data_IF_278236276515
#
_entry.id   IF_278236276515
#
_cell.length_a   1.000
_cell.length_b   1.000
_cell.length_c   1.000
_cell.angle_alpha   90.00
_cell.angle_beta   90.00
_cell.angle_gamma   90.00
#
_symmetry.space_group_name_H-M   'P 1'
#
loop_
_entity.id
_entity.type
_entity.pdbx_description
1 polymer ?
#
# COMPACT_ATOMS: atom_id res chain seq x y z
N UNK A 1 5.70 7.11 9.17
CA UNK A 1 6.09 5.98 9.42
C UNK A 1 6.65 6.05 11.05
N UNK A 2 6.09 5.95 12.04
CA UNK A 2 6.57 5.92 13.57
C UNK A 2 7.76 5.28 13.82
N UNK A 3 9.22 5.85 14.34
CA UNK A 3 10.25 5.32 14.28
C UNK A 3 9.88 4.29 15.32
N UNK A 4 10.63 3.22 15.54
CA UNK A 4 10.88 2.22 16.62
C UNK A 4 12.96 3.01 17.45
N UNK A 5 12.32 2.87 18.84
CA UNK A 5 13.47 3.49 19.11
C UNK A 5 14.31 2.14 20.20
N UNK A 6 15.14 1.93 20.39
CA UNK A 6 16.06 0.83 21.56
C UNK A 6 15.78 1.44 22.65
N UNK A 7 15.68 0.50 23.83
CA UNK A 7 15.22 0.52 24.86
C UNK A 7 15.64 -0.23 25.98
N UNK A 8 16.80 0.61 26.71
CA UNK A 8 17.99 0.18 27.33
C UNK A 8 17.20 -0.15 28.91
N UNK A 9 16.38 0.45 29.29
CA UNK A 9 15.62 0.18 30.55
C UNK A 9 14.32 -0.16 30.20
N UNK A 10 13.82 -1.05 31.07
CA UNK A 10 12.62 -1.88 31.00
C UNK A 10 12.03 -2.19 32.35
N UNK A 11 12.73 -1.37 33.13
CA UNK A 11 11.76 -1.60 34.60
C UNK A 11 10.56 -1.02 34.84
N UNK A 12 10.16 0.00 33.83
CA UNK A 12 8.53 0.76 33.95
C UNK A 12 7.68 -0.05 33.34
N UNK A 13 7.89 -1.40 32.41
CA UNK A 13 7.36 -1.69 31.74
C UNK A 13 6.22 -2.61 32.05
N UNK A 14 5.11 -2.54 31.61
CA UNK A 14 3.72 -3.16 32.20
C UNK A 14 3.36 -4.13 30.84
N UNK A 15 3.14 -5.45 30.98
CA UNK A 15 3.09 -6.56 30.58
C UNK A 15 1.43 -6.20 29.58
N UNK A 16 1.31 -6.21 28.56
CA UNK A 16 0.13 -6.15 28.14
C UNK A 16 -0.37 -7.45 27.09
N UNK A 17 0.48 -8.14 26.50
CA UNK A 17 0.52 -9.55 25.89
C UNK A 17 1.75 -10.20 26.06
N UNK A 18 1.84 -11.35 26.80
CA UNK A 18 3.19 -12.10 26.67
C UNK A 18 3.19 -12.91 25.90
N UNK A 19 2.05 -13.57 24.89
CA UNK A 19 2.30 -14.55 23.99
C UNK A 19 2.63 -13.38 22.65
N UNK A 20 2.76 -11.99 22.56
CA UNK A 20 3.05 -11.37 21.25
C UNK A 20 4.45 -10.39 21.83
N UNK A 21 4.69 -10.76 22.86
CA UNK A 21 5.45 -9.73 24.05
C UNK A 21 5.68 -8.59 23.91
N UNK A 22 4.24 -8.16 23.50
CA UNK A 22 4.25 -6.36 23.43
C UNK A 22 3.71 -6.24 25.15
N UNK A 23 4.11 -4.57 25.20
CA UNK A 23 4.53 -4.31 26.73
C UNK A 23 4.19 -2.73 26.62
N UNK A 24 3.68 -2.21 27.76
CA UNK A 24 4.05 -0.78 28.02
C UNK A 24 4.74 0.12 28.52
N UNK A 25 5.27 1.08 27.80
CA UNK A 25 6.39 1.56 28.95
C UNK A 25 5.96 3.27 29.19
N UNK A 26 6.22 3.99 29.62
CA UNK A 26 5.73 5.24 30.26
C UNK A 26 6.40 6.15 29.21
N UNK A 27 5.81 7.20 28.42
CA UNK A 27 6.48 7.84 27.94
C UNK A 27 7.05 9.50 28.66
N UNK A 28 8.41 9.25 28.85
CA UNK A 28 8.93 10.35 29.75
C UNK A 28 9.59 11.23 29.03
N UNK A 29 8.81 12.54 28.59
CA UNK A 29 9.50 13.39 28.11
C UNK A 29 9.35 14.86 28.39
N UNK A 30 10.79 15.60 28.33
CA UNK A 30 10.53 16.71 28.40
C UNK A 30 10.87 17.71 27.83
N UNK A 31 10.35 19.01 28.02
CA UNK A 31 10.85 20.51 26.96
C UNK A 31 11.49 21.54 27.86
N UNK A 32 12.95 21.72 27.29
CA UNK A 32 13.73 22.49 27.75
C UNK A 32 14.20 23.81 26.98
N UNK A 33 13.72 24.99 27.40
CA UNK A 33 14.06 25.90 26.91
C UNK A 33 14.99 27.10 27.25
N UNK A 34 15.94 27.16 26.63
CA UNK A 34 16.96 28.24 27.19
C UNK A 34 16.89 29.91 26.47
N UNK A 35 16.71 30.73 27.31
CA UNK A 35 16.78 31.72 26.84
C UNK A 35 18.07 32.77 26.03
N UNK A 36 18.03 33.38 25.28
CA UNK A 36 18.96 33.82 24.37
C UNK A 36 19.47 35.27 25.00
N UNK A 37 20.71 35.63 25.46
CA UNK A 37 20.50 37.41 25.28
C UNK A 37 20.14 38.07 24.17
N UNK A 38 20.09 39.23 23.91
CA UNK A 38 19.69 39.96 22.77
C UNK A 38 21.45 40.58 22.43
N UNK A 39 21.89 40.21 21.64
CA UNK A 39 23.45 40.46 21.38
C UNK A 39 23.62 41.74 20.36
N UNK A 40 24.60 42.46 21.71
CA UNK A 40 24.34 43.91 21.32
C UNK A 40 25.70 44.15 20.43
N UNK A 41 26.72 42.97 19.91
CA UNK A 41 28.17 42.65 19.25
C UNK A 41 27.41 42.41 17.51
N UNK A 42 27.65 43.25 16.61
CA UNK A 42 27.67 42.70 15.53
C UNK A 42 28.26 41.77 15.05
N UNK A 43 27.84 40.78 14.62
CA UNK A 43 28.75 39.42 14.35
C UNK A 43 29.52 38.50 15.13
N UNK A 44 28.47 38.61 16.42
CA UNK A 44 28.77 37.42 17.48
C UNK A 44 27.10 36.38 17.06
N UNK A 45 27.61 34.90 17.41
CA UNK A 45 26.49 34.11 17.38
C UNK A 45 26.50 33.14 18.32
N UNK A 46 25.43 32.55 18.78
CA UNK A 46 25.32 31.51 20.05
C UNK A 46 25.08 30.19 19.14
N UNK A 47 25.90 28.99 18.95
CA UNK A 47 25.55 27.97 18.74
C UNK A 47 24.66 26.80 19.17
N UNK A 48 23.87 26.53 18.34
CA UNK A 48 22.63 25.61 18.75
C UNK A 48 23.30 24.75 19.65
N UNK A 49 24.39 24.26 18.98
CA UNK A 49 25.13 22.63 19.64
C UNK A 49 26.11 22.85 21.00
N UNK A 50 26.57 24.02 20.77
CA UNK A 50 27.51 24.92 22.21
C UNK A 50 26.32 24.27 23.22
N UNK A 51 24.77 24.92 22.77
CA UNK A 51 23.48 25.15 24.28
C UNK A 51 23.60 23.35 24.54
N UNK A 52 23.24 23.06 23.68
CA UNK A 52 23.08 21.46 23.60
C UNK A 52 24.05 20.83 24.52
N UNK A 53 24.85 20.85 24.02
CA UNK A 53 26.30 20.20 25.30
C UNK A 53 26.17 20.93 26.43
N UNK A 54 26.31 22.19 26.49
CA UNK A 54 26.21 22.60 28.26
C UNK A 54 24.58 22.26 28.43
N UNK A 55 23.54 21.65 27.84
CA UNK A 55 22.48 21.45 28.37
C UNK A 55 22.64 19.70 29.26
N UNK A 56 23.47 18.97 27.90
CA UNK A 56 23.90 17.73 28.45
C UNK A 56 24.64 17.52 29.71
N UNK A 57 25.59 18.32 30.06
CA UNK A 57 26.80 19.04 30.87
C UNK A 57 26.51 18.94 32.64
N UNK A 58 24.86 19.79 32.24
CA UNK A 58 24.41 19.82 33.03
C UNK A 58 23.29 18.98 33.95
N UNK A 59 23.13 17.95 33.15
CA UNK A 59 22.52 17.03 34.19
C UNK A 59 23.06 15.47 34.07
N UNK A 60 24.68 15.58 33.62
CA UNK A 60 25.43 14.23 34.14
C UNK A 60 25.45 14.29 35.80
N UNK A 61 25.10 12.93 35.52
CA UNK A 61 25.59 11.63 35.54
C UNK A 61 24.54 11.41 34.20
N UNK A 62 23.30 11.57 34.59
CA UNK A 62 22.23 11.02 33.58
C UNK A 62 22.52 11.59 32.42
N UNK A 63 21.53 10.86 31.60
CA UNK A 63 21.59 11.05 30.24
C UNK A 63 20.22 11.23 29.05
N UNK A 64 19.73 12.10 28.55
CA UNK A 64 18.83 11.92 27.67
C UNK A 64 18.83 10.69 26.44
N UNK A 65 18.00 10.00 26.35
CA UNK A 65 17.64 8.53 25.45
C UNK A 65 17.76 9.38 24.26
N UNK A 66 16.98 11.04 24.19
CA UNK A 66 16.86 11.56 22.56
C UNK A 66 16.77 13.19 23.19
N UNK A 67 17.69 14.05 22.62
CA UNK A 67 17.73 15.43 22.38
C UNK A 67 17.93 16.07 21.12
N UNK A 68 16.33 16.34 20.96
CA UNK A 68 16.33 17.10 19.47
C UNK A 68 15.76 18.91 19.82
N UNK A 69 16.48 19.58 18.47
CA UNK A 69 15.66 21.20 18.84
C UNK A 69 14.51 20.92 17.80
N UNK A 70 13.44 21.63 19.03
CA UNK A 70 12.26 21.47 18.33
C UNK A 70 11.96 23.26 18.02
N UNK A 71 12.64 24.12 18.40
CA UNK A 71 13.25 25.62 17.71
C UNK A 71 13.70 26.27 18.05
N UNK A 72 14.08 26.63 17.73
CA UNK A 72 15.41 27.65 17.58
C UNK A 72 14.97 29.25 16.75
N UNK A 73 15.56 30.32 17.66
CA UNK A 73 14.81 31.72 17.92
C UNK A 73 15.48 32.48 18.05
N UNK A 74 16.01 33.88 17.93
CA UNK A 74 16.92 34.59 18.30
C UNK A 74 16.86 35.01 19.90
N UNK A 75 15.38 34.75 20.09
CA UNK A 75 15.09 34.71 22.01
C UNK A 75 15.35 33.87 22.80
N UNK A 76 15.36 32.46 21.96
CA UNK A 76 15.64 30.81 23.16
C UNK A 76 15.15 29.85 22.12
N UNK A 77 16.00 28.71 22.56
CA UNK A 77 16.28 27.15 21.91
C UNK A 77 15.65 26.54 22.95
N UNK A 78 14.63 26.10 22.40
CA UNK A 78 13.75 24.99 22.61
C UNK A 78 13.87 23.24 22.15
N UNK A 79 14.56 23.13 22.82
CA UNK A 79 14.51 21.13 22.84
C UNK A 79 13.49 20.39 23.15
N UNK A 80 13.37 19.23 22.77
CA UNK A 80 12.86 17.91 23.05
C UNK A 80 13.67 16.96 23.40
N UNK A 81 13.42 16.66 25.05
CA UNK A 81 14.27 15.30 25.77
C UNK A 81 13.20 14.11 25.88
N UNK A 82 13.60 12.87 25.42
CA UNK A 82 13.12 12.02 25.71
C UNK A 82 14.27 11.33 26.97
N UNK A 83 13.74 10.59 28.12
CA UNK A 83 14.60 9.64 28.86
C UNK A 83 13.77 8.54 29.40
N UNK A 84 14.78 7.89 29.78
CA UNK A 84 14.54 6.40 30.09
C UNK A 84 13.49 6.43 30.96
N UNK A 85 13.20 7.08 31.81
CA UNK A 85 12.14 6.66 33.06
C UNK A 85 11.66 8.04 33.61
N UNK A 86 10.19 7.91 33.97
CA UNK A 86 9.94 8.88 34.99
C UNK A 86 10.18 9.84 36.23
N UNK A 87 11.37 8.67 36.66
CA UNK A 87 12.15 9.17 37.63
C UNK A 87 13.44 10.22 37.53
N UNK A 88 14.00 9.58 36.23
CA UNK A 88 15.02 10.53 35.46
C UNK A 88 14.94 11.72 35.16
N UNK A 89 13.38 11.84 34.76
CA UNK A 89 12.32 12.81 34.52
C UNK A 89 12.74 14.18 35.00
N UNK A 90 12.08 13.50 36.81
CA UNK A 90 12.03 14.42 37.83
C UNK A 90 13.56 15.10 38.43
N UNK A 91 14.47 14.09 38.17
CA UNK A 91 16.06 14.53 38.41
C UNK A 91 16.25 15.54 37.63
N UNK A 92 16.27 14.97 36.29
CA UNK A 92 16.64 16.36 35.27
C UNK A 92 15.86 17.63 35.52
N UNK A 93 14.62 17.78 35.62
CA UNK A 93 14.26 18.83 36.40
C UNK A 93 14.83 19.94 37.06
N UNK A 94 14.95 19.18 38.02
CA UNK A 94 16.05 19.83 39.49
C UNK A 94 17.09 20.56 39.07
N UNK A 95 18.01 19.61 38.07
CA UNK A 95 19.09 20.00 37.74
C UNK A 95 18.97 21.20 36.55
N UNK A 96 17.88 20.92 35.62
CA UNK A 96 18.21 21.95 34.35
C UNK A 96 16.72 23.48 34.80
N UNK A 97 15.69 22.82 35.65
CA UNK A 97 14.39 24.45 35.79
C UNK A 97 14.95 25.53 36.61
N UNK A 98 15.03 26.71 36.54
CA UNK A 98 15.39 27.89 37.07
C UNK A 98 17.20 28.06 36.81
N UNK A 99 18.19 26.80 36.43
CA UNK A 99 19.36 26.68 36.36
C UNK A 99 19.79 27.89 35.30
N UNK A 100 21.31 28.06 35.45
CA UNK A 100 21.77 28.89 34.03
C UNK A 100 22.70 28.27 33.47
N UNK A 101 23.12 28.96 32.63
CA UNK A 101 24.62 28.28 31.54
C UNK A 101 25.14 29.14 31.27
N UNK A 102 26.47 29.30 31.24
CA UNK A 102 27.49 30.54 30.97
C UNK A 102 28.32 30.26 29.61
N UNK A 103 28.12 30.74 28.48
CA UNK A 103 28.80 30.06 27.25
C UNK A 103 30.24 31.02 27.96
N UNK A 104 31.07 29.90 26.77
CA UNK A 104 32.64 31.08 26.56
C UNK A 104 32.49 32.19 25.48
N UNK A 105 33.13 33.40 25.82
CA UNK A 105 33.07 34.57 24.72
C UNK A 105 32.01 35.44 25.26
N UNK A 106 31.11 34.70 26.04
CA UNK A 106 29.63 35.76 26.64
C UNK A 106 29.74 36.18 27.61
N UNK A 107 29.21 37.54 28.27
CA UNK A 107 29.48 37.79 29.25
C UNK A 107 27.89 37.71 30.03
N UNK A 108 26.77 37.55 29.42
CA UNK A 108 25.41 36.92 29.85
C UNK A 108 25.39 35.77 29.98
N UNK A 109 24.38 35.56 31.04
CA UNK A 109 24.08 33.95 31.64
C UNK A 109 22.66 33.42 30.74
N UNK A 110 22.94 32.98 30.18
CA UNK A 110 21.33 32.14 29.21
C UNK A 110 20.63 31.52 30.23
N UNK A 111 19.33 31.46 30.83
CA UNK A 111 18.27 31.27 31.98
C UNK A 111 17.79 30.07 31.01
N UNK A 112 17.59 28.41 32.02
CA UNK A 112 17.28 27.34 31.66
C UNK A 112 15.90 27.34 32.15
N UNK A 113 15.06 26.67 31.29
CA UNK A 113 13.30 26.60 31.66
C UNK A 113 13.24 25.13 31.32
N UNK A 114 13.04 24.19 32.33
CA UNK A 114 11.81 23.18 31.85
C UNK A 114 11.24 22.46 32.63
N UNK A 115 10.10 21.96 31.52
CA UNK A 115 8.73 21.07 31.69
C UNK A 115 8.92 19.98 31.50
N UNK A 116 8.65 18.83 32.44
CA UNK A 116 7.43 17.75 31.81
C UNK A 116 6.70 17.69 30.79
N UNK A 117 6.75 17.22 29.79
CA UNK A 117 5.43 17.23 29.10
C UNK A 117 4.37 16.34 29.44
N UNK A 118 3.30 16.76 29.12
CA UNK A 118 2.16 15.90 29.35
C UNK A 118 1.64 15.92 27.82
N UNK A 119 1.24 14.22 27.60
CA UNK A 119 1.22 13.38 26.64
C UNK A 119 -0.46 14.23 26.04
N UNK A 120 -0.46 14.75 24.62
CA UNK A 120 -1.82 15.28 24.44
C UNK A 120 -2.65 13.78 23.97
N UNK A 121 -3.88 14.16 24.87
CA UNK A 121 -4.36 12.50 24.94
C UNK A 121 -6.11 12.95 25.25
N UNK A 122 -7.45 12.16 24.48
CA UNK A 122 -8.50 12.94 24.93
C UNK A 122 -8.44 12.56 26.65
N UNK A 123 -9.57 13.48 27.49
CA UNK A 123 -10.16 12.84 28.42
C UNK A 123 -11.27 12.58 28.32
N UNK A 124 -11.76 12.00 29.85
CA UNK A 124 -12.94 11.82 29.96
C UNK A 124 -14.24 12.12 29.66
N UNK A 125 -14.34 13.46 29.68
CA UNK A 125 -14.92 14.66 29.31
C UNK A 125 -15.00 15.15 28.09
N UNK A 126 -13.95 14.73 27.08
CA UNK A 126 -14.00 14.94 25.67
C UNK A 126 -14.54 13.99 24.91
N UNK A 127 -14.63 12.48 25.41
CA UNK A 127 -15.37 11.71 24.67
C UNK A 127 -16.93 11.30 25.23
N UNK A 128 -17.14 11.78 26.50
CA UNK A 128 -18.55 12.11 27.32
C UNK A 128 -19.52 13.06 26.70
N UNK A 129 -18.74 13.96 26.80
CA UNK A 129 -19.29 15.29 25.81
C UNK A 129 -19.63 15.11 24.42
N UNK A 130 -18.72 14.57 23.77
CA UNK A 130 -19.14 14.30 21.97
C UNK A 130 -20.30 13.37 22.58
N UNK A 131 -20.62 12.39 22.71
CA UNK A 131 -21.29 11.24 22.49
C UNK A 131 -22.70 11.47 22.84
N UNK A 132 -22.95 12.48 23.68
CA UNK A 132 -23.77 12.92 24.66
C UNK A 132 -24.34 14.44 23.60
N UNK A 133 -23.65 14.90 23.20
CA UNK A 133 -23.97 16.16 22.20
C UNK A 133 -24.09 15.75 20.76
N UNK A 134 -23.80 14.64 20.63
CA UNK A 134 -24.14 14.45 19.08
C UNK A 134 -25.45 14.10 18.53
N UNK A 135 -25.78 14.64 17.46
CA UNK A 135 -27.39 14.60 17.23
C UNK A 135 -27.50 12.88 16.65
N UNK A 136 -26.26 12.33 16.14
CA UNK A 136 -26.87 11.42 15.23
C UNK A 136 -26.59 10.13 15.59
N UNK A 137 -25.81 10.07 17.04
CA UNK A 137 -25.31 8.92 17.58
C UNK A 137 -26.57 8.32 18.75
N UNK A 138 -26.61 7.12 18.36
CA UNK A 138 -27.63 6.40 19.19
C UNK A 138 -26.66 5.55 20.64
N UNK A 139 -26.51 5.98 21.88
CA UNK A 139 -25.81 5.81 23.06
C UNK A 139 -26.23 4.00 23.69
N UNK A 140 -27.07 3.70 22.98
CA UNK A 140 -27.68 2.17 23.32
C UNK A 140 -27.38 0.90 21.65
N UNK A 141 -26.73 1.61 21.09
CA UNK A 141 -26.10 0.90 20.04
C UNK A 141 -23.91 0.92 19.94
N UNK A 142 -23.86 -0.59 19.62
CA UNK A 142 -22.63 -0.80 19.24
C UNK A 142 -21.69 -0.10 18.71
N UNK A 143 -20.66 0.65 18.87
CA UNK A 143 -20.25 1.74 17.63
C UNK A 143 -20.68 3.43 18.05
N UNK A 144 -21.59 3.38 18.32
CA UNK A 144 -22.05 4.80 18.37
C UNK A 144 -22.18 5.20 19.66
N UNK A 145 -21.49 4.82 20.71
CA UNK A 145 -21.08 5.11 21.91
C UNK A 145 -19.72 5.06 22.41
N UNK A 146 -19.40 5.48 23.40
CA UNK A 146 -17.48 5.29 24.26
C UNK A 146 -17.58 3.45 24.36
N UNK A 147 -17.28 2.83 22.99
CA UNK A 147 -17.26 1.36 23.59
C UNK A 147 -15.66 1.45 21.85
N UNK A 148 -15.27 2.16 21.39
CA UNK A 148 -14.18 1.88 20.23
C UNK A 148 -12.88 2.95 20.44
N UNK A 149 -12.12 2.41 20.34
CA UNK A 149 -11.13 2.94 20.33
C UNK A 149 -10.25 2.94 19.15
N UNK A 150 -9.83 3.97 18.62
CA UNK A 150 -8.94 4.43 17.11
C UNK A 150 -7.38 4.26 17.80
N UNK A 151 -6.50 3.82 16.76
CA UNK A 151 -5.15 3.61 16.95
C UNK A 151 -4.50 3.55 15.70
N UNK A 152 -3.37 4.79 15.78
CA UNK A 152 -2.82 5.03 14.64
C UNK A 152 -1.19 4.97 15.16
N UNK A 153 -0.78 4.79 14.42
CA UNK A 153 0.84 4.21 14.05
C UNK A 153 1.69 2.71 14.60
N UNK A 154 0.66 1.71 14.69
CA UNK A 154 0.83 0.55 15.01
C UNK A 154 2.08 -0.48 14.45
N UNK A 155 3.17 -0.74 14.46
CA UNK A 155 4.16 -1.68 13.76
C UNK A 155 3.37 -3.24 13.33
N UNK A 156 3.39 -3.38 11.82
CA UNK A 156 2.50 -4.39 11.37
C UNK A 156 3.51 -5.78 12.00
N UNK A 157 4.67 -5.78 11.95
CA UNK A 157 5.35 -7.18 12.30
C UNK A 157 5.02 -7.46 13.54
N UNK A 158 4.19 -6.27 14.89
CA UNK A 158 4.14 -6.83 16.44
C UNK A 158 2.89 -7.41 15.96
N UNK A 159 2.11 -7.35 15.32
CA UNK A 159 0.92 -7.49 15.29
C UNK A 159 0.74 -8.82 13.59
N UNK A 160 1.33 -9.26 13.65
CA UNK A 160 1.55 -10.65 12.65
C UNK A 160 1.47 -11.77 13.65
N UNK A 161 1.04 -13.18 12.31
CA UNK A 161 0.82 -13.99 13.17
C UNK A 161 2.07 -14.80 13.13
N UNK A 162 2.16 -15.46 13.88
CA UNK A 162 3.24 -16.20 13.98
C UNK A 162 3.46 -16.97 12.62
N UNK A 163 5.16 -17.62 12.22
CA UNK A 163 5.15 -17.68 10.85
C UNK A 163 4.24 -17.97 9.88
N UNK A 164 4.00 -16.70 9.61
CA UNK A 164 2.85 -16.20 8.24
C UNK A 164 3.96 -16.15 7.98
N UNK A 165 2.89 -16.36 5.93
CA UNK A 165 3.73 -16.79 4.99
C UNK A 165 4.27 -15.00 4.54
N UNK A 166 3.22 -13.75 5.43
CA UNK A 166 3.48 -12.39 5.06
C UNK A 166 3.62 -11.93 6.57
N UNK A 167 4.95 -11.88 6.66
CA UNK A 167 5.16 -11.07 7.91
C UNK A 167 5.37 -10.09 8.38
N UNK A 168 5.05 -8.85 7.69
CA UNK A 168 4.80 -7.94 7.03
C UNK A 168 3.48 -6.88 7.25
N UNK A 169 2.41 -8.20 7.36
CA UNK A 169 0.88 -8.22 7.34
C UNK A 169 0.19 -8.35 8.53
N UNK A 170 -0.11 -7.15 9.35
CA UNK A 170 -0.54 -7.59 10.55
C UNK A 170 -2.51 -8.37 10.51
N UNK A 171 -2.89 -8.67 11.80
CA UNK A 171 -3.79 -9.53 12.04
C UNK A 171 -4.68 -9.28 13.14
N UNK A 172 -6.07 -9.56 12.56
CA UNK A 172 -7.22 -8.80 13.36
C UNK A 172 -7.09 -10.19 14.70
N UNK A 173 -6.52 -11.34 14.72
CA UNK A 173 -6.13 -11.86 15.87
C UNK A 173 -5.29 -11.47 16.81
N UNK A 174 -4.56 -11.12 16.15
CA UNK A 174 -3.08 -10.81 17.27
C UNK A 174 -3.46 -9.37 17.59
N UNK A 175 -4.35 -8.34 17.14
CA UNK A 175 -4.76 -7.40 17.73
C UNK A 175 -6.17 -7.46 18.57
N UNK A 176 -6.57 -8.51 18.74
CA UNK A 176 -8.31 -9.06 19.61
C UNK A 176 -7.00 -9.76 20.70
N UNK A 177 -5.88 -10.21 20.23
CA UNK A 177 -5.04 -10.97 21.34
C UNK A 177 -4.62 -10.16 22.19
N UNK A 178 -4.11 -9.60 21.80
CA UNK A 178 -3.09 -8.04 22.55
C UNK A 178 -4.03 -7.02 23.44
N UNK A 179 -5.10 -6.44 22.96
CA UNK A 179 -6.46 -5.26 23.07
C UNK A 179 -7.31 -5.73 23.94
N UNK A 180 -7.54 -7.86 24.37
CA UNK A 180 -7.95 -8.13 25.04
C UNK A 180 -7.93 -7.84 26.70
N UNK A 181 -6.59 -7.51 27.17
CA UNK A 181 -6.10 -7.55 28.10
C UNK A 181 -6.71 -6.31 28.71
N UNK A 182 -7.55 -5.20 28.26
CA UNK A 182 -8.17 -4.44 28.77
C UNK A 182 -9.65 -4.55 28.54
N UNK A 183 -10.16 -5.19 28.39
CA UNK A 183 -11.41 -6.14 28.01
C UNK A 183 -11.99 -7.37 26.93
N UNK A 184 -13.28 -7.37 27.65
CA UNK A 184 -13.65 -8.84 26.07
C UNK A 184 -14.13 -7.68 24.98
N UNK A 185 -12.75 -7.97 23.82
CA UNK A 185 -13.36 -7.51 22.34
C UNK A 185 -14.71 -7.93 21.65
N UNK A 186 -15.33 -7.10 21.15
CA UNK A 186 -16.61 -7.00 20.57
C UNK A 186 -16.09 -7.95 18.91
N UNK A 187 -15.36 -6.36 18.30
CA UNK A 187 -15.18 -6.15 16.82
C UNK A 187 -13.92 -5.09 16.17
N UNK A 188 -13.08 -5.90 15.89
CA UNK A 188 -12.35 -4.83 15.03
C UNK A 188 -11.81 -4.78 14.19
N UNK A 189 -11.14 -3.95 13.46
CA UNK A 189 -11.01 -3.69 12.09
C UNK A 189 -9.46 -3.28 11.91
N UNK A 190 -9.02 -3.94 10.57
CA UNK A 190 -7.63 -3.21 10.59
C UNK A 190 -7.91 -2.62 8.43
N UNK A 191 -8.21 -1.17 8.62
CA UNK A 191 -8.87 -0.90 7.33
C UNK A 191 -7.39 -1.34 6.21
N UNK A 192 -6.01 -1.44 6.40
CA UNK A 192 -5.39 -1.59 5.21
C UNK A 192 -5.48 -3.14 4.95
N UNK A 193 -6.11 -4.33 5.37
CA UNK A 193 -6.53 -5.23 5.33
C UNK A 193 -7.73 -5.77 3.97
N UNK A 194 -8.38 -4.25 4.03
CA UNK A 194 -10.05 -4.47 2.85
C UNK A 194 -8.94 -3.92 1.64
N UNK A 195 -9.23 -4.75 0.73
CA UNK A 195 -8.39 -4.57 -0.36
C UNK A 195 -9.04 -3.34 -0.92
N UNK A 196 -10.30 -3.00 -0.84
CA UNK A 196 -11.44 -2.04 -1.74
C UNK A 196 -11.45 -0.63 -1.18
N UNK A 197 -10.73 -0.40 -0.09
CA UNK A 197 -11.08 0.59 0.94
C UNK A 197 -9.65 1.60 0.04
N UNK A 198 -9.36 1.77 -0.38
CA UNK A 198 -7.64 1.86 -1.27
C UNK A 198 -8.45 3.21 -2.75
N UNK A 199 -9.93 2.75 -2.94
CA UNK A 199 -10.47 3.62 -4.07
C UNK A 199 -10.70 4.76 -3.17
N UNK A 200 -11.68 4.88 -2.25
CA UNK A 200 -11.81 6.39 -1.53
C UNK A 200 -10.98 7.11 -0.62
N UNK A 201 -9.54 6.65 -0.78
CA UNK A 201 -8.99 7.60 0.30
C UNK A 201 -8.21 8.37 -0.59
N UNK A 202 -8.59 9.79 -0.98
CA UNK A 202 -7.41 10.73 -1.52
C UNK A 202 -6.16 10.42 -1.24
N UNK A 203 -5.49 11.32 -2.79
CA UNK A 203 -4.23 10.97 -2.95
C UNK A 203 -2.94 11.41 -2.03
N UNK A 204 -3.08 11.49 -0.96
CA UNK A 204 -2.35 11.31 -0.08
C UNK A 204 -1.84 10.33 1.05
N UNK A 205 -1.86 9.00 0.43
CA UNK A 205 -1.60 7.80 0.71
C UNK A 205 -0.60 7.27 -0.70
N UNK A 206 -0.03 7.36 -0.46
CA UNK A 206 1.48 6.77 -1.66
C UNK A 206 0.63 5.37 -1.40
N UNK A 207 -0.11 5.03 -3.17
CA UNK A 207 0.19 4.26 -3.45
C UNK A 207 1.09 2.49 -3.64
N UNK A 208 0.57 1.65 -3.94
CA UNK A 208 1.45 0.50 -4.17
C UNK A 208 2.27 -0.09 -3.33
N UNK A 209 2.74 -0.65 -2.70
CA UNK A 209 3.78 -1.64 -1.89
C UNK A 209 3.41 -2.79 -1.14
N UNK A 210 3.32 -3.70 -2.44
CA UNK A 210 3.14 -5.22 -1.82
C UNK A 210 5.01 -5.05 -0.81
N UNK A 211 4.40 -4.80 0.36
CA UNK A 211 5.98 -4.51 1.76
C UNK A 211 5.84 -3.14 1.88
N UNK A 212 5.13 -1.89 1.61
CA UNK A 212 5.59 -0.89 2.38
C UNK A 212 4.68 -0.07 3.41
N UNK A 213 3.67 -0.38 4.10
CA UNK A 213 3.20 -0.13 5.47
C UNK A 213 4.12 -0.50 6.70
N UNK A 214 4.87 0.24 6.80
CA UNK A 214 5.46 -0.38 8.55
C UNK A 214 4.79 -0.21 9.64
N UNK A 215 4.07 0.40 9.76
CA UNK A 215 2.75 1.08 10.39
C UNK A 215 1.41 0.85 10.34
N UNK A 216 0.18 0.40 10.88
CA UNK A 216 -1.05 0.42 10.54
C UNK A 216 -2.08 1.09 11.86
N UNK A 217 -3.24 1.57 10.87
CA UNK A 217 -3.96 2.16 11.93
C UNK A 217 -4.88 0.81 12.05
N UNK A 218 -6.11 1.06 13.37
CA UNK A 218 -6.77 0.20 13.84
C UNK A 218 -8.17 0.24 14.65
N UNK A 219 -8.99 0.11 14.46
CA UNK A 219 -10.15 0.18 15.26
C UNK A 219 -10.42 -0.92 16.69
N UNK A 220 -10.69 -0.91 17.32
CA UNK A 220 -11.20 -2.24 18.22
C UNK A 220 -12.12 -1.37 19.47
N UNK A 221 -13.46 -2.25 19.01
CA UNK A 221 -14.44 -2.00 19.89
C UNK A 221 -14.72 -3.05 20.59
N UNK A 222 -14.72 -2.35 22.24
CA UNK A 222 -15.51 -2.99 24.02
C UNK A 222 -16.25 -3.47 23.72
N UNK A 223 -17.00 -4.72 24.02
CA UNK A 223 -18.36 -5.35 24.83
C UNK A 223 -18.77 -4.26 25.82
N UNK A 224 -18.09 -3.92 26.72
CA UNK A 224 -18.19 -3.08 27.97
C UNK A 224 -17.42 -1.80 27.93
N UNK A 225 -18.19 -0.66 28.51
CA UNK A 225 -17.60 0.79 28.55
C UNK A 225 -16.29 0.41 29.66
N UNK A 226 -16.13 -0.34 30.68
CA UNK A 226 -15.20 -0.57 31.77
C UNK A 226 -14.21 -1.31 30.59
N UNK A 227 -13.86 -1.78 29.22
CA UNK A 227 -12.86 -2.01 28.86
C UNK A 227 -12.27 -0.71 27.92
N UNK A 228 -13.46 0.03 27.53
CA UNK A 228 -12.87 1.09 26.85
C UNK A 228 -12.30 2.03 28.01
N UNK A 229 -12.59 2.63 28.72
CA UNK A 229 -11.98 3.22 29.72
C UNK A 229 -11.16 2.61 30.08
N UNK A 230 -10.90 1.57 30.79
CA UNK A 230 -9.47 1.36 31.08
C UNK A 230 -8.29 1.19 30.17
N UNK A 231 -8.67 0.63 28.68
CA UNK A 231 -7.89 0.96 27.55
C UNK A 231 -7.47 2.65 27.74
N UNK A 232 -8.25 3.30 27.58
CA UNK A 232 -7.94 4.97 27.71
C UNK A 232 -7.13 5.44 28.58
N UNK A 233 -7.10 5.23 29.59
CA UNK A 233 -6.70 5.36 30.99
C UNK A 233 -5.17 4.63 30.85
N UNK A 234 -5.14 3.59 30.90
CA UNK A 234 -4.24 2.40 30.89
C UNK A 234 -3.39 3.33 29.46
N UNK A 235 -3.55 3.17 28.19
CA UNK A 235 -2.65 3.49 27.17
C UNK A 235 -1.88 4.88 26.94
N UNK A 236 -2.83 6.01 28.26
CA UNK A 236 -2.40 7.71 28.16
C UNK A 236 -0.97 7.22 28.57
N UNK A 237 -0.54 8.30 27.59
CA UNK A 237 0.95 8.89 27.95
C UNK A 237 1.89 7.46 28.26
N UNK A 238 1.60 6.34 27.21
CA UNK A 238 2.17 5.15 26.96
C UNK A 238 2.64 4.96 25.45
N UNK A 239 3.67 4.22 25.47
CA UNK A 239 4.17 4.20 24.15
C UNK A 239 4.04 2.39 24.09
N UNK A 240 4.10 1.32 23.10
CA UNK A 240 4.56 0.20 23.05
C UNK A 240 5.95 -0.33 22.68
N UNK A 241 5.58 -1.65 23.38
CA UNK A 241 6.98 -2.01 23.19
C UNK A 241 7.24 -3.14 23.33
N UNK A 242 8.22 -3.59 22.51
CA UNK A 242 8.47 -5.23 22.23
C UNK A 242 9.55 -5.66 22.70
N UNK A 243 9.52 -6.60 23.41
CA UNK A 243 11.02 -7.37 23.96
C UNK A 243 11.02 -8.64 23.15
N UNK A 244 12.08 -8.61 22.22
CA UNK A 244 12.61 -9.24 21.34
C UNK A 244 13.39 -10.83 21.88
N UNK A 245 13.18 -11.72 21.18
CA UNK A 245 13.73 -13.11 21.49
C UNK A 245 15.57 -13.00 22.10
N UNK A 246 15.81 -11.80 21.78
CA UNK A 246 17.80 -11.71 21.67
C UNK A 246 17.94 -10.62 23.32
N UNK A 247 16.92 -10.70 23.80
CA UNK A 247 16.54 -10.04 24.91
C UNK A 247 16.54 -8.60 25.04
N UNK A 248 16.73 -7.70 23.58
CA UNK A 248 16.49 -6.78 23.23
C UNK A 248 15.24 -6.20 23.18
N UNK A 249 15.06 -4.34 23.97
CA UNK A 249 13.54 -3.90 23.93
C UNK A 249 13.66 -2.80 22.71
N UNK A 250 12.53 -2.88 21.79
CA UNK A 250 12.20 -1.72 21.06
C UNK A 250 10.94 -1.07 21.53
N UNK A 251 10.56 0.06 21.37
CA UNK A 251 9.63 0.78 21.43
C UNK A 251 9.48 1.30 20.17
N UNK A 252 8.16 1.90 20.38
CA UNK A 252 7.21 2.96 19.19
C UNK A 252 5.90 3.66 19.80
N UNK A 253 6.36 5.22 19.30
CA UNK A 253 5.07 6.02 19.85
C UNK A 253 3.61 5.24 19.19
N UNK A 254 2.29 5.59 19.95
CA UNK A 254 1.11 5.35 18.99
C UNK A 254 0.19 6.48 19.40
N UNK A 255 -0.79 7.16 18.95
CA UNK A 255 -1.89 8.27 19.06
C UNK A 255 -3.08 6.99 18.84
N UNK A 256 -3.72 7.33 20.22
CA UNK A 256 -4.67 6.92 20.48
C UNK A 256 -5.90 7.75 20.90
N UNK A 257 -7.05 7.33 20.29
CA UNK A 257 -8.26 8.37 20.14
C UNK A 257 -9.44 7.44 20.16
N UNK A 258 -10.80 7.96 20.54
CA UNK A 258 -12.16 7.38 20.45
C UNK A 258 -12.78 7.44 19.12
N UNK A 259 -13.55 6.50 18.43
CA UNK A 259 -13.91 6.83 17.37
C UNK A 259 -14.87 7.89 17.36
N UNK A 260 -15.15 8.58 16.05
CA UNK A 260 -16.25 9.38 15.71
C UNK A 260 -16.97 9.17 15.02
N UNK A 261 -16.20 8.39 13.99
CA UNK A 261 -17.42 8.53 13.02
C UNK A 261 -18.09 6.67 12.88
N UNK A 262 -18.44 6.11 13.65
CA UNK A 262 -19.36 5.29 13.60
C UNK A 262 -18.78 4.20 12.64
N UNK A 263 -17.46 3.83 12.99
CA UNK A 263 -16.37 3.04 12.30
C UNK A 263 -16.91 1.26 12.08
N UNK A 264 -17.45 0.74 13.60
CA UNK A 264 -18.19 -0.08 14.06
C UNK A 264 -19.16 -0.20 14.60
N UNK A 265 -20.05 0.61 13.90
CA UNK A 265 -21.31 0.47 13.78
C UNK A 265 -22.10 -0.53 13.24
N UNK A 266 -23.34 -1.27 13.37
CA UNK A 266 -23.75 -1.97 12.58
C UNK A 266 -24.88 -1.09 11.00
N UNK A 267 -24.47 -0.17 11.15
CA UNK A 267 -24.64 0.62 10.37
C UNK A 267 -23.83 0.36 8.95
N UNK A 268 -22.60 0.84 9.59
CA UNK A 268 -21.51 0.92 8.87
C UNK A 268 -20.92 -0.23 7.92
N UNK A 269 -21.23 -1.10 8.91
CA UNK A 269 -21.49 -2.77 8.32
C UNK A 269 -22.22 -2.66 6.99
N UNK A 270 -23.44 -2.63 7.51
CA UNK A 270 -24.37 -2.88 6.56
C UNK A 270 -24.34 -1.96 5.64
N UNK A 271 -23.56 -1.33 5.37
CA UNK A 271 -23.73 0.11 3.92
C UNK A 271 -22.00 -0.29 3.68
N UNK A 272 -20.99 -1.13 4.53
CA UNK A 272 -19.61 -1.70 3.42
C UNK A 272 -20.33 -2.98 2.66
N UNK A 273 -21.08 -4.17 3.46
CA UNK A 273 -21.50 -4.66 2.70
C UNK A 273 -22.50 -4.68 1.75
N UNK A 274 -23.45 -3.71 1.51
CA UNK A 274 -24.02 -3.47 0.59
C UNK A 274 -22.97 -3.24 -0.72
N UNK A 275 -22.44 -1.83 -0.57
CA UNK A 275 -21.30 -1.48 -1.44
C UNK A 275 -20.35 -2.88 -2.02
N UNK A 276 -19.96 -3.63 -1.29
CA UNK A 276 -19.22 -4.74 -2.20
C UNK A 276 -20.10 -5.56 -2.95
N UNK A 277 -21.60 -5.95 -2.50
CA UNK A 277 -22.16 -6.68 -2.89
C UNK A 277 -23.02 -6.06 -4.56
N UNK A 278 -22.84 -4.71 -4.30
CA UNK A 278 -23.03 -4.02 -5.92
C UNK A 278 -22.01 -3.36 -6.42
N UNK A 279 -20.63 -3.78 -6.03
CA UNK A 279 -19.47 -4.07 -6.75
C UNK A 279 -19.34 -5.25 -6.89
N UNK A 280 -19.30 -6.05 -6.81
CA UNK A 280 -19.35 -7.20 -7.14
C UNK A 280 -20.06 -8.03 -8.32
N UNK A 281 -21.58 -7.59 -8.25
CA UNK A 281 -22.29 -7.51 -9.53
C UNK A 281 -21.67 -6.46 -10.58
N UNK A 282 -21.23 -5.18 -9.95
CA UNK A 282 -20.81 -4.91 -11.19
C UNK A 282 -19.68 -5.50 -12.02
N UNK A 283 -18.47 -6.34 -11.48
CA UNK A 283 -17.35 -6.72 -11.22
C UNK A 283 -17.91 -8.11 -12.64
N UNK A 284 -19.19 -8.90 -11.99
CA UNK A 284 -19.68 -9.94 -13.06
C UNK A 284 -20.08 -9.73 -14.20
N UNK A 285 -20.69 -8.42 -14.19
CA UNK A 285 -21.40 -7.97 -15.18
C UNK A 285 -20.33 -7.18 -16.19
N UNK A 286 -19.42 -6.69 -16.06
CA UNK A 286 -18.01 -6.81 -16.43
C UNK A 286 -17.71 -7.80 -17.14
N UNK A 287 -17.48 -9.07 -16.66
CA UNK A 287 -17.04 -10.46 -16.86
C UNK A 287 -17.64 -10.44 -17.94
N UNK A 288 -18.99 -10.71 -17.92
CA UNK A 288 -20.06 -11.28 -18.50
C UNK A 288 -19.95 -10.50 -19.96
N UNK A 289 -19.90 -9.00 -19.81
CA UNK A 289 -20.10 -8.32 -21.29
C UNK A 289 -18.85 -8.48 -21.91
N UNK A 290 -17.46 -9.02 -21.03
CA UNK A 290 -16.00 -9.06 -21.50
C UNK A 290 -15.82 -10.25 -22.51
N UNK A 291 -17.04 -11.43 -21.83
CA UNK A 291 -16.97 -12.44 -22.28
C UNK A 291 -17.92 -12.37 -24.17
N UNK A 292 -18.85 -11.57 -23.66
CA UNK A 292 -19.79 -11.57 -24.66
C UNK A 292 -19.29 -11.04 -26.01
N UNK A 293 -18.42 -9.87 -25.71
CA UNK A 293 -17.43 -9.20 -26.57
C UNK A 293 -16.78 -10.13 -27.33
N UNK A 294 -15.60 -10.93 -26.05
CA UNK A 294 -15.07 -12.03 -27.24
C UNK A 294 -15.46 -13.03 -27.88
N UNK A 295 -16.63 -13.19 -27.23
CA UNK A 295 -17.59 -14.60 -28.56
C UNK A 295 -18.13 -13.81 -29.54
N UNK A 296 -18.16 -12.90 -29.11
CA UNK A 296 -18.74 -11.69 -30.78
C UNK A 296 -17.49 -12.15 -31.79
N UNK A 297 -16.48 -11.62 -31.45
CA UNK A 297 -14.71 -11.33 -32.29
C UNK A 297 -14.90 -12.41 -32.78
N UNK A 298 -15.02 -13.51 -31.80
CA UNK A 298 -14.90 -15.27 -32.64
C UNK A 298 -15.55 -15.29 -33.76
N UNK A 299 -16.55 -15.18 -33.50
CA UNK A 299 -18.04 -15.43 -34.48
C UNK A 299 -17.39 -14.80 -35.68
N UNK A 300 -17.24 -13.48 -35.98
CA UNK A 300 -16.89 -12.49 -36.58
C UNK A 300 -15.68 -13.18 -37.25
N UNK A 301 -14.44 -13.74 -36.53
CA UNK A 301 -13.76 -14.32 -36.68
C UNK A 301 -13.82 -15.67 -37.68
N UNK A 302 -14.49 -16.53 -37.18
CA UNK A 302 -15.26 -17.44 -38.25
C UNK A 302 -15.88 -17.47 -39.14
N UNK A 303 -17.08 -16.20 -39.35
CA UNK A 303 -17.67 -15.82 -40.92
C UNK A 303 -16.21 -15.86 -41.80
N UNK A 304 -15.48 -14.85 -41.30
CA UNK A 304 -14.05 -14.01 -41.78
C UNK A 304 -13.35 -15.33 -42.24
N UNK A 305 -13.40 -16.27 -41.80
CA UNK A 305 -12.44 -17.61 -42.38
C UNK A 305 -13.50 -18.67 -43.58
N UNK A 306 -14.85 -18.43 -43.06
CA UNK A 306 -15.67 -18.92 -43.96
C UNK A 306 -15.91 -18.39 -45.32
N UNK A 307 -16.10 -17.31 -45.55
CA UNK A 307 -15.87 -16.41 -46.17
C UNK A 307 -14.76 -16.55 -47.65
N UNK A 308 -13.82 -16.39 -46.81
CA UNK A 308 -12.63 -16.51 -47.34
C UNK A 308 -12.33 -18.02 -47.69
N UNK A 309 -12.48 -19.02 -47.77
CA UNK A 309 -13.10 -20.32 -48.11
C UNK A 309 -13.87 -20.48 -49.15
N UNK A 310 -14.92 -19.70 -49.41
CA UNK A 310 -15.66 -20.06 -49.64
C UNK A 310 -15.29 -19.28 -51.41
N UNK A 311 -14.75 -18.13 -51.13
CA UNK A 311 -13.86 -17.21 -52.08
C UNK A 311 -12.93 -18.23 -53.00
N UNK A 312 -12.53 -18.86 -52.11
CA UNK A 312 -10.94 -19.88 -52.85
C UNK A 312 -11.92 -21.09 -53.82
N UNK A 313 -12.44 -21.80 -53.28
CA UNK A 313 -13.13 -22.47 -53.45
C UNK A 313 -14.13 -22.33 -55.34
N UNK A 314 -14.98 -20.74 -55.24
CA UNK A 314 -15.34 -20.18 -56.33
C UNK A 314 -13.97 -20.44 -56.93
N UNK A 315 -13.26 -19.74 -56.90
CA UNK A 315 -12.23 -19.53 -57.66
C UNK A 315 -11.31 -20.73 -58.46
N UNK A 316 -11.54 -22.27 -57.37
CA UNK A 316 -11.11 -23.26 -57.78
C UNK A 316 -12.02 -23.50 -58.85
N UNK A 317 -13.33 -23.24 -58.53
CA UNK A 317 -14.29 -23.68 -59.82
C UNK A 317 -14.31 -23.23 -60.85
N UNK A 318 -13.94 -21.69 -60.72
CA UNK A 318 -14.19 -20.92 -62.39
C UNK A 318 -12.69 -21.38 -63.17
N UNK A 319 -11.70 -21.78 -62.26
CA UNK A 319 -10.25 -22.02 -62.87
C UNK A 319 -10.52 -23.53 -63.56
N UNK A 320 -11.44 -24.23 -62.69
CA UNK A 320 -11.71 -25.84 -63.45
C UNK A 320 -12.43 -25.57 -64.77
N UNK A 321 -13.75 -24.54 -64.52
CA UNK A 321 -14.81 -24.56 -65.87
C UNK A 321 -13.72 -23.67 -66.84
N UNK A 322 -13.24 -23.12 -66.44
CA UNK A 322 -12.13 -22.48 -67.53
C UNK A 322 -11.57 -23.38 -68.51
N UNK A 323 -10.78 -24.64 -68.03
CA UNK A 323 -9.96 -25.78 -68.22
C UNK A 323 -10.83 -26.79 -68.86
N UNK A 324 -12.07 -26.82 -68.57
CA UNK A 324 -13.26 -27.60 -69.42
C UNK A 324 -13.50 -27.03 -70.34
N UNK A 325 -13.77 -25.68 -70.64
CA UNK A 325 -14.11 -25.32 -71.69
C UNK A 325 -12.99 -24.65 -72.58
N UNK A 326 -11.51 -24.98 -71.97
CA UNK A 326 -10.89 -25.21 -73.13
C UNK A 326 -10.00 -26.49 -73.92
N UNK A 327 -10.65 -27.53 -73.12
CA UNK A 327 -10.51 -28.90 -73.79
C UNK A 327 -11.71 -29.11 -74.52
N UNK A 328 -12.90 -28.21 -74.66
CA UNK A 328 -14.33 -27.99 -75.67
C UNK A 328 -14.05 -27.41 -76.46
N UNK A 329 -12.99 -26.51 -76.49
CA UNK A 329 -12.86 -25.94 -77.93
C UNK A 329 -11.69 -26.37 -78.35
N UNK A 330 -11.08 -27.32 -78.03
CA UNK A 330 -9.77 -27.49 -78.40
C UNK A 330 -10.53 -29.49 -79.35
N UNK A 331 -11.63 -29.67 -78.55
CA UNK A 331 -12.22 -30.61 -79.33
C UNK A 331 -13.03 -30.18 -80.44
N UNK A 332 -13.37 -29.25 -80.42
CA UNK A 332 -14.19 -28.75 -81.29
C UNK A 332 -13.75 -28.14 -82.76
N UNK A 333 -11.96 -27.97 -82.42
CA UNK A 333 -10.92 -27.48 -83.11
C UNK A 333 -10.58 -28.70 -84.18
N UNK A 334 -10.63 -29.58 -83.39
CA UNK A 334 -9.79 -31.03 -83.88
C UNK A 334 -10.54 -31.61 -85.30
N UNK A 335 -11.28 -31.51 -85.45
CA UNK A 335 -12.42 -31.78 -86.78
C UNK A 335 -12.32 -30.33 -88.18
N UNK A 336 -11.96 -29.35 -87.53
CA UNK A 336 -11.62 -28.08 -88.32
C UNK A 336 -10.37 -28.14 -88.99
N UNK A 337 -9.11 -28.44 -87.90
CA UNK A 337 -7.96 -28.79 -88.68
C UNK A 337 -8.05 -29.91 -89.47
N UNK A 338 -8.40 -30.98 -89.39
CA UNK A 338 -8.92 -31.97 -90.60
C UNK A 338 -9.10 -31.68 -91.67
N UNK A 339 -10.04 -30.95 -91.49
CA UNK A 339 -11.10 -30.47 -92.58
C UNK A 339 -10.49 -28.97 -93.77
N UNK A 340 -9.20 -28.78 -92.95
CA UNK A 340 -8.45 -27.51 -93.52
C UNK A 340 -7.59 -27.98 -93.68
N UNK A 341 -6.79 -28.92 -93.85
CA UNK A 341 -5.64 -29.59 -94.54
C UNK A 341 -6.68 -30.60 -96.05
N UNK A 342 -7.52 -30.42 -96.39
CA UNK A 342 -6.59 -30.91 -98.15
C UNK A 342 -7.18 -29.48 -98.66
N UNK A 343 -6.24 -28.66 -99.13
CA UNK A 343 -6.27 -27.72 -100.31
C UNK A 343 -4.92 -27.13 -100.70
N UNK A 344 -4.62 -27.07 -100.60
CA UNK A 344 -2.86 -26.69 -101.05
C UNK A 344 -1.71 -27.27 -101.87
N UNK A 345 -2.65 -28.50 -102.20
CA UNK A 345 -1.62 -29.40 -103.30
C UNK A 345 -2.58 -29.51 -104.22
N UNK A 346 -2.46 -28.81 -105.26
CA UNK A 346 -2.79 -29.20 -106.66
C UNK A 346 -3.29 -27.99 -107.58
N UNK A 347 -1.99 -27.26 -108.00
CA UNK A 347 -1.84 -26.62 -108.98
C UNK A 347 -0.65 -26.46 -109.43
N UNK A 348 0.15 -27.51 -109.99
CA UNK A 348 0.97 -28.26 -111.04
C UNK A 348 1.65 -29.66 -111.25
N UNK A 349 0.39 -29.58 -112.10
CA UNK A 349 0.41 -31.06 -113.26
C UNK A 349 1.98 -30.65 -113.84
N UNK A 350 2.21 -31.29 -114.69
CA UNK A 350 2.95 -32.12 -115.01
C UNK A 350 4.58 -32.54 -115.33
N UNK A 351 5.39 -33.17 -114.87
CA UNK A 351 6.55 -32.76 -116.34
C UNK A 351 7.29 -34.66 -115.97
N UNK A 352 6.91 -35.60 -116.60
CA UNK A 352 7.53 -37.42 -117.00
C UNK A 352 8.89 -37.17 -116.83
N UNK A 353 8.83 -38.26 -116.18
CA UNK A 353 10.25 -38.73 -116.51
C UNK A 353 11.61 -39.19 -116.47
N UNK A 354 12.88 -39.87 -116.47
CA UNK A 354 12.25 -41.40 -116.42
C UNK A 354 13.09 -42.13 -115.59
N UNK A 355 12.85 -43.40 -115.66
CA UNK A 355 13.74 -44.67 -114.21
C UNK A 355 15.08 -44.55 -115.00
N UNK A 356 16.14 -44.77 -114.38
CA UNK A 356 16.84 -45.88 -113.31
C UNK A 356 17.94 -46.25 -113.12
N UNK A 357 18.62 -47.37 -112.81
CA UNK A 357 18.69 -47.35 -111.07
C UNK A 357 20.37 -47.65 -110.61
N UNK A 358 20.16 -47.93 -109.41
CA UNK A 358 21.93 -48.55 -108.99
C UNK A 358 22.09 -48.18 -107.72
N UNK A 359 22.96 -48.40 -106.34
CA UNK A 359 22.67 -49.43 -105.80
C UNK A 359 23.61 -49.27 -104.39
N UNK A 360 23.06 -50.00 -103.38
CA UNK A 360 24.01 -50.47 -102.39
C UNK A 360 24.43 -50.19 -101.15
N UNK A 361 23.91 -50.65 -100.48
CA UNK A 361 24.67 -50.97 -98.76
C UNK A 361 24.64 -49.82 -97.71
N UNK A 362 24.07 -50.57 -96.90
CA UNK A 362 24.94 -50.55 -95.48
C UNK A 362 25.42 -49.34 -94.77
N UNK A 363 25.07 -48.94 -93.72
CA UNK A 363 25.34 -49.56 -92.66
C UNK A 363 24.85 -48.81 -91.20
N UNK A 364 24.77 -48.88 -90.03
CA UNK A 364 24.98 -49.00 -88.50
C UNK A 364 26.15 -48.01 -88.72
N UNK A 365 25.26 -46.99 -87.76
CA UNK A 365 25.76 -46.97 -86.14
C UNK A 365 24.91 -46.61 -85.52
#
# INVERSE_FOLDING_TARGET
ATMTTIVNDTSEAICLSSEYKVYLKPIAKMTVSVALPQLKLPGKSISNWEVMERVKAMVAPEQFSSLRISKSTLEFIRFEGEVENKMVVKSLLSHLDGKSIKLSGFTDVLKVRAIENKVDFPTRHDWESFFRDAKDMNETLPGERPDTIHLEGLPCRWFSQKDSQFPDRPSEEALIAVFQAFGKVRNVDIPMLDPYREEMLDKNFNTFSFGGHLNFEAYVQYQEYCGFTKAMDTLRGMKLMLKGDDGKAVACNIKVTFDTTKHLSESAALKQKQQEKERAEREEQARLEQSRKKEELARLQHLEVCRRKQEEELRRVEVEKGRALELQRREKELPREKELQPSQEELQSPQEEPQLPRQEELKLQ
#
